data_IF_258742184494
#
_entry.id   IF_258742184494
#
_cell.length_a   1.000
_cell.length_b   1.000
_cell.length_c   1.000
_cell.angle_alpha   90.00
_cell.angle_beta   90.00
_cell.angle_gamma   90.00
#
_symmetry.space_group_name_H-M   'P 1'
#
loop_
_entity.id
_entity.type
_entity.pdbx_description
1 polymer ?
#
# COMPACT_ATOMS: atom_id res chain seq x y z
N UNK A 1 60.36 31.52 7.42
CA UNK A 1 59.57 30.99 8.41
C UNK A 1 58.15 31.71 8.41
N UNK A 2 57.37 30.27 9.12
CA UNK A 2 57.38 29.47 9.63
C UNK A 2 56.61 28.07 9.26
N UNK A 3 57.37 27.11 8.99
CA UNK A 3 56.69 25.89 8.94
C UNK A 3 56.19 25.32 10.37
N UNK A 4 54.92 24.41 10.09
CA UNK A 4 54.32 23.52 11.35
C UNK A 4 53.87 22.59 10.72
N UNK A 5 54.47 21.35 10.81
CA UNK A 5 54.26 20.16 9.74
C UNK A 5 53.34 19.27 11.14
N UNK A 6 52.54 18.96 10.69
CA UNK A 6 51.43 17.03 11.09
C UNK A 6 51.77 16.47 12.32
N UNK A 7 51.55 15.74 13.17
CA UNK A 7 50.75 14.74 13.05
C UNK A 7 49.59 13.81 13.16
N UNK A 8 48.16 13.14 12.82
CA UNK A 8 47.87 11.55 13.09
C UNK A 8 47.08 11.39 14.27
N UNK A 9 45.70 10.80 13.96
CA UNK A 9 45.34 9.54 14.29
C UNK A 9 44.15 9.29 14.18
N UNK A 10 43.56 8.42 13.22
CA UNK A 10 43.12 6.96 13.11
C UNK A 10 41.84 6.91 14.05
N UNK A 11 40.58 6.39 13.32
CA UNK A 11 40.28 5.07 13.04
C UNK A 11 39.18 4.96 12.21
N UNK A 12 39.55 4.03 11.14
CA UNK A 12 39.03 3.25 10.22
C UNK A 12 38.43 2.12 10.71
N UNK A 13 37.01 1.70 10.74
CA UNK A 13 36.40 0.67 11.15
C UNK A 13 36.63 -0.85 9.97
N UNK A 14 37.41 -1.63 10.28
CA UNK A 14 37.42 -2.53 9.78
C UNK A 14 35.94 -3.62 9.47
N UNK A 15 35.90 -3.62 8.56
CA UNK A 15 34.35 -4.58 8.22
C UNK A 15 35.04 -6.03 8.53
N UNK A 16 35.03 -7.11 9.92
CA UNK A 16 34.97 -8.35 9.91
C UNK A 16 34.44 -8.40 8.75
N UNK A 17 34.77 -10.03 8.48
CA UNK A 17 34.05 -11.10 7.53
C UNK A 17 34.02 -12.39 8.16
N UNK A 18 32.82 -12.60 7.90
CA UNK A 18 32.27 -14.27 8.14
C UNK A 18 31.93 -14.51 9.77
N UNK A 19 30.97 -15.07 10.05
CA UNK A 19 30.68 -16.18 10.59
C UNK A 19 29.62 -17.05 9.57
N UNK A 20 29.79 -18.29 9.09
CA UNK A 20 29.13 -19.25 8.44
C UNK A 20 28.12 -20.44 9.41
N UNK A 21 26.83 -19.54 9.41
CA UNK A 21 26.05 -20.88 10.01
C UNK A 21 24.65 -20.99 8.88
N UNK A 22 24.81 -22.19 8.50
CA UNK A 22 23.36 -22.06 7.56
C UNK A 22 22.72 -22.44 8.56
N UNK A 23 21.19 -22.18 8.05
CA UNK A 23 20.09 -23.41 8.29
C UNK A 23 18.77 -22.57 7.33
N UNK A 24 18.04 -23.08 6.24
CA UNK A 24 16.71 -22.93 5.90
C UNK A 24 16.63 -22.56 4.95
N UNK A 25 16.99 -23.43 3.49
CA UNK A 25 16.39 -23.23 2.11
C UNK A 25 15.18 -23.70 2.15
N UNK A 26 13.82 -22.50 1.57
CA UNK A 26 12.88 -23.24 1.47
C UNK A 26 12.67 -24.20 0.21
N UNK A 27 12.33 -25.03 0.33
CA UNK A 27 12.21 -26.06 -0.71
C UNK A 27 10.64 -25.93 -1.37
N UNK A 28 10.91 -25.69 -2.81
CA UNK A 28 9.79 -25.54 -3.46
C UNK A 28 9.81 -25.98 -4.80
N UNK A 29 9.43 -26.97 -5.58
CA UNK A 29 9.53 -27.89 -7.02
C UNK A 29 9.24 -26.93 -8.04
N UNK A 30 9.96 -26.69 -9.11
CA UNK A 30 10.34 -26.49 -10.12
C UNK A 30 9.55 -27.40 -11.26
N UNK A 31 8.06 -26.69 -11.30
CA UNK A 31 7.30 -27.54 -12.23
C UNK A 31 6.88 -26.70 -13.28
N UNK A 32 7.15 -26.89 -14.89
CA UNK A 32 5.68 -27.10 -15.89
C UNK A 32 5.53 -25.67 -16.09
N UNK A 33 6.32 -25.55 -17.34
CA UNK A 33 6.06 -23.85 -18.44
C UNK A 33 4.85 -24.93 -19.14
N UNK A 34 3.32 -23.85 -19.29
CA UNK A 34 2.32 -24.02 -20.78
C UNK A 34 2.20 -22.69 -20.48
N UNK A 35 2.66 -22.06 -21.83
CA UNK A 35 2.33 -21.41 -23.32
C UNK A 35 0.37 -21.27 -23.37
N UNK A 36 0.53 -20.04 -23.41
CA UNK A 36 -0.11 -19.27 -24.50
C UNK A 36 -1.65 -20.11 -24.48
N UNK A 37 -2.78 -18.52 -24.09
CA UNK A 37 -3.76 -18.24 -25.85
C UNK A 37 -4.88 -17.62 -25.16
N UNK A 38 -5.32 -16.57 -26.06
CA UNK A 38 -6.74 -15.89 -26.03
C UNK A 38 -6.89 -14.77 -25.05
N UNK A 39 -6.49 -13.24 -25.74
CA UNK A 39 -8.01 -12.72 -26.47
C UNK A 39 -9.03 -12.28 -25.05
N UNK A 40 -9.55 -11.12 -25.36
CA UNK A 40 -10.42 -10.86 -24.56
C UNK A 40 -10.66 -9.36 -23.79
N UNK A 41 -10.87 -8.43 -24.67
CA UNK A 41 -11.70 -7.10 -23.91
C UNK A 41 -12.50 -7.32 -23.53
N UNK A 42 -12.98 -6.60 -22.52
CA UNK A 42 -14.13 -5.72 -22.05
C UNK A 42 -13.91 -5.13 -21.25
N UNK A 43 -14.18 -3.50 -21.12
CA UNK A 43 -14.64 -2.47 -20.40
C UNK A 43 -16.17 -2.80 -20.50
N UNK A 44 -17.03 -2.69 -19.41
CA UNK A 44 -18.47 -2.10 -19.19
C UNK A 44 -19.05 -1.29 -17.97
N UNK A 45 -18.59 0.21 -18.03
CA UNK A 45 -19.55 0.65 -16.69
C UNK A 45 -21.15 0.32 -17.19
N UNK A 46 -21.99 -0.05 -16.32
CA UNK A 46 -23.47 -0.18 -16.16
C UNK A 46 -23.91 0.90 -15.18
N UNK A 47 -23.96 2.21 -15.55
CA UNK A 47 -24.29 3.17 -14.83
C UNK A 47 -25.99 3.01 -15.27
N UNK A 48 -26.98 2.41 -15.15
CA UNK A 48 -28.17 2.83 -15.47
C UNK A 48 -29.18 2.57 -13.87
N UNK A 49 -29.85 3.26 -12.98
CA UNK A 49 -30.84 4.51 -13.28
C UNK A 49 -32.41 3.26 -12.91
N UNK A 50 -32.81 3.62 -11.66
CA UNK A 50 -33.99 2.89 -11.47
C UNK A 50 -34.75 2.93 -10.17
N UNK A 51 -34.96 4.28 -9.67
CA UNK A 51 -36.12 4.07 -8.71
C UNK A 51 -37.50 3.64 -8.95
N UNK A 52 -38.26 3.32 -7.87
CA UNK A 52 -39.79 2.94 -7.93
C UNK A 52 -39.72 1.91 -6.91
N UNK A 53 -40.65 1.75 -5.67
CA UNK A 53 -41.53 2.15 -5.42
C UNK A 53 -41.96 2.16 -4.05
N UNK A 54 -42.88 2.72 -3.34
CA UNK A 54 -43.21 2.22 -1.95
C UNK A 54 -44.05 1.25 -2.44
N UNK A 55 -44.08 0.19 -1.23
CA UNK A 55 -45.58 -0.72 -1.18
C UNK A 55 -45.50 -1.34 0.46
N UNK A 56 -46.33 -0.57 1.29
CA UNK A 56 -45.92 -1.25 2.44
C UNK A 56 -47.56 -2.07 2.11
N UNK A 57 -47.45 -3.38 2.72
CA UNK A 57 -48.52 -4.12 2.95
C UNK A 57 -48.74 -3.88 4.56
N UNK A 58 -50.14 -3.59 4.41
CA UNK A 58 -50.76 -3.59 6.05
C UNK A 58 -51.47 -5.02 5.79
N UNK A 59 -51.45 -5.53 7.01
CA UNK A 59 -52.35 -6.25 7.97
C UNK A 59 -52.48 -6.43 9.13
N UNK A 60 -53.16 -5.68 9.88
CA UNK A 60 -53.55 -5.86 10.76
C UNK A 60 -54.36 -7.44 11.48
N UNK A 61 -53.61 -8.16 11.63
CA UNK A 61 -54.44 -9.41 12.02
C UNK A 61 -55.02 -9.32 13.72
N UNK A 62 -56.20 -9.02 13.67
CA UNK A 62 -56.75 -8.29 14.77
C UNK A 62 -57.39 -10.12 15.10
N UNK A 63 -57.17 -11.06 16.21
CA UNK A 63 -57.24 -12.32 16.78
C UNK A 63 -58.87 -11.77 17.80
N UNK A 64 -59.57 -12.31 17.37
CA UNK A 64 -61.07 -11.89 17.84
C UNK A 64 -60.68 -12.87 18.86
N UNK A 65 -61.17 -12.99 20.57
CA UNK A 65 -61.24 -13.98 21.18
C UNK A 65 -62.52 -13.45 21.70
N UNK A 66 -63.02 -15.00 21.49
CA UNK A 66 -64.26 -15.06 21.91
C UNK A 66 -64.69 -15.14 23.21
N UNK A 67 -65.91 -14.09 23.74
CA UNK A 67 -66.45 -13.39 24.77
C UNK A 67 -67.05 -15.14 25.78
N UNK A 68 -66.84 -15.69 26.76
CA UNK A 68 -68.12 -16.42 27.19
C UNK A 68 -68.26 -15.54 28.33
N UNK A 69 -69.41 -15.66 28.16
CA UNK A 69 -70.80 -15.07 29.44
C UNK A 69 -70.34 -15.72 30.63
N UNK A 70 -69.61 -15.16 31.67
CA UNK A 70 -69.75 -15.98 33.18
C UNK A 70 -70.81 -15.01 33.84
N UNK A 71 -71.80 -15.99 34.13
CA UNK A 71 -73.36 -15.81 34.63
C UNK A 71 -72.64 -14.85 36.18
N UNK A 72 -73.92 -14.74 36.22
CA UNK A 72 -73.88 -12.90 37.37
C UNK A 72 -73.97 -14.36 38.44
N UNK A 73 -73.01 -14.02 39.65
CA UNK A 73 -73.24 -14.61 41.29
C UNK A 73 -72.62 -13.26 41.51
N UNK A 74 -73.29 -12.54 42.38
CA UNK A 74 -73.59 -11.17 43.42
C UNK A 74 -72.84 -12.11 44.16
N UNK A 75 -72.10 -11.58 44.88
CA UNK A 75 -70.94 -11.66 46.22
C UNK A 75 -70.34 -10.49 46.63
N UNK A 76 -71.12 -9.84 47.57
CA UNK A 76 -70.80 -8.64 48.22
C UNK A 76 -69.30 -7.75 48.26
N UNK A 77 -69.22 -6.55 47.73
CA UNK A 77 -68.50 -5.42 48.29
C UNK A 77 -68.17 -5.36 49.81
N UNK A 78 -66.95 -5.80 50.39
CA UNK A 78 -66.61 -4.94 51.04
C UNK A 78 -65.80 -3.66 50.81
N UNK A 79 -66.40 -2.73 51.43
CA UNK A 79 -66.04 -1.13 50.94
C UNK A 79 -64.74 -1.22 51.96
N UNK A 80 -63.66 -1.22 51.07
CA UNK A 80 -62.12 -0.49 51.61
C UNK A 80 -61.40 -0.36 50.63
N UNK A 81 -62.09 0.93 50.08
CA UNK A 81 -61.40 1.46 49.09
C UNK A 81 -60.05 2.07 50.28
N UNK A 82 -59.13 1.53 50.32
CA UNK A 82 -57.87 1.84 50.52
C UNK A 82 -57.15 2.26 49.33
N UNK A 83 -57.13 3.32 48.67
CA UNK A 83 -56.52 3.44 47.63
C UNK A 83 -55.42 3.16 47.40
N UNK A 84 -55.05 2.75 46.67
CA UNK A 84 -53.30 1.92 46.08
C UNK A 84 -52.74 3.57 46.40
N UNK A 85 -52.62 4.35 46.28
CA UNK A 85 -51.60 5.61 45.82
C UNK A 85 -50.50 4.73 45.76
N UNK A 86 -49.91 4.93 44.91
CA UNK A 86 -48.32 4.15 44.38
C UNK A 86 -47.45 5.53 45.03
N UNK A 87 -46.77 5.08 46.04
CA UNK A 87 -46.14 5.73 47.05
C UNK A 87 -45.10 6.82 45.83
N UNK A 88 -45.63 8.13 46.21
CA UNK A 88 -44.99 9.05 45.34
C UNK A 88 -43.59 9.18 45.43
N UNK A 89 -42.73 8.40 46.15
CA UNK A 89 -41.30 7.95 46.24
C UNK A 89 -41.29 7.23 45.37
N UNK A 90 -42.01 6.58 44.53
CA UNK A 90 -41.89 5.57 43.21
C UNK A 90 -41.50 6.07 42.40
N UNK A 91 -42.71 7.12 42.01
CA UNK A 91 -42.07 7.61 40.54
C UNK A 91 -40.59 8.52 40.75
N UNK A 92 -40.82 9.26 42.22
CA UNK A 92 -39.05 10.11 42.10
C UNK A 92 -38.04 9.02 41.84
N UNK A 93 -38.22 7.98 42.50
CA UNK A 93 -37.30 6.40 41.89
C UNK A 93 -36.82 6.42 41.19
N UNK A 94 -37.86 6.08 40.29
CA UNK A 94 -38.19 5.89 38.48
C UNK A 94 -37.79 7.07 37.97
N UNK A 95 -37.53 8.05 38.23
CA UNK A 95 -37.53 9.53 37.34
C UNK A 95 -36.06 9.33 37.66
N UNK A 96 -35.42 9.45 38.82
CA UNK A 96 -33.92 8.71 39.35
C UNK A 96 -33.12 8.29 38.54
N UNK A 97 -33.70 6.90 38.58
CA UNK A 97 -33.35 5.55 37.56
C UNK A 97 -32.94 6.33 35.98
N UNK A 98 -33.60 6.67 35.18
CA UNK A 98 -34.14 6.95 34.30
C UNK A 98 -33.26 8.37 33.69
N UNK A 99 -33.53 9.13 35.14
CA UNK A 99 -31.71 10.54 34.76
C UNK A 99 -30.44 9.79 34.78
N UNK A 100 -30.47 8.89 35.64
CA UNK A 100 -28.99 8.42 35.92
C UNK A 100 -28.57 7.43 34.56
N UNK A 101 -29.46 6.72 34.15
CA UNK A 101 -29.33 6.08 32.94
C UNK A 101 -28.85 7.06 31.60
N UNK A 102 -29.83 7.80 31.36
CA UNK A 102 -29.55 8.70 30.45
C UNK A 102 -28.06 9.68 30.16
N UNK A 103 -28.14 9.86 31.81
CA UNK A 103 -26.89 10.61 31.72
C UNK A 103 -25.12 9.57 31.41
N UNK A 104 -25.31 8.23 31.73
CA UNK A 104 -24.37 6.93 31.41
C UNK A 104 -24.62 7.01 29.92
N UNK A 105 -25.57 6.57 29.33
CA UNK A 105 -25.83 6.52 27.90
C UNK A 105 -25.00 8.17 27.46
N UNK A 106 -25.31 8.89 28.08
CA UNK A 106 -24.51 10.13 27.37
C UNK A 106 -23.04 10.41 27.54
N UNK A 107 -22.98 10.11 28.56
CA UNK A 107 -21.25 10.08 28.84
C UNK A 107 -20.68 8.82 27.81
N UNK A 108 -21.03 7.12 27.66
CA UNK A 108 -20.77 6.51 26.86
C UNK A 108 -20.56 7.07 25.74
N UNK A 109 -21.75 7.72 25.08
CA UNK A 109 -21.94 8.29 23.80
C UNK A 109 -20.98 9.01 23.13
N UNK A 110 -20.20 9.70 23.84
CA UNK A 110 -19.62 10.83 24.38
C UNK A 110 -18.22 10.11 24.15
N UNK A 111 -17.61 9.52 24.62
CA UNK A 111 -16.44 8.76 25.13
C UNK A 111 -16.79 7.75 23.46
N UNK A 112 -17.18 6.95 22.95
CA UNK A 112 -17.55 6.53 21.69
C UNK A 112 -17.13 8.05 20.61
N UNK A 113 -17.92 8.69 20.70
CA UNK A 113 -17.63 10.11 19.82
C UNK A 113 -16.28 10.61 19.30
N UNK A 114 -15.50 10.57 20.64
CA UNK A 114 -14.08 11.26 20.71
C UNK A 114 -12.50 10.08 20.12
N UNK A 115 -13.56 8.63 20.27
CA UNK A 115 -12.62 7.31 20.17
C UNK A 115 -12.86 7.30 18.48
N UNK A 116 -14.07 7.15 17.72
CA UNK A 116 -14.23 7.28 16.40
C UNK A 116 -13.51 8.73 15.77
N UNK A 117 -13.79 9.99 16.62
CA UNK A 117 -13.06 11.10 15.80
C UNK A 117 -11.27 10.49 16.04
N UNK A 118 -10.95 10.65 16.81
CA UNK A 118 -9.21 9.84 17.00
C UNK A 118 -9.01 8.70 15.97
N UNK A 119 -9.61 8.04 15.91
CA UNK A 119 -9.27 6.72 15.11
C UNK A 119 -9.08 7.43 13.13
N UNK A 120 -10.50 8.07 12.93
CA UNK A 120 -10.62 9.07 11.77
C UNK A 120 -9.12 10.08 11.66
N UNK A 121 -8.89 10.88 12.35
CA UNK A 121 -7.93 11.17 12.85
C UNK A 121 -7.02 10.66 12.22
N UNK A 122 -6.12 9.77 13.23
CA UNK A 122 -4.78 8.69 12.81
C UNK A 122 -4.84 8.32 11.55
N UNK A 123 -6.43 7.84 10.70
CA UNK A 123 -6.54 7.12 9.81
C UNK A 123 -5.98 8.32 8.71
N UNK A 124 -7.13 9.72 8.67
CA UNK A 124 -5.81 10.73 7.86
C UNK A 124 -4.42 11.11 7.64
N UNK A 125 -4.05 11.42 8.93
CA UNK A 125 -2.45 11.57 9.14
C UNK A 125 -1.95 9.68 8.15
N UNK A 126 -2.28 9.01 8.36
CA UNK A 126 -1.60 7.81 8.39
C UNK A 126 -1.29 7.87 6.33
N UNK A 127 -3.19 8.20 5.64
CA UNK A 127 -3.27 8.36 4.27
C UNK A 127 -1.99 9.44 3.68
N UNK A 128 -1.81 10.65 4.61
CA UNK A 128 -1.19 11.95 4.37
C UNK A 128 0.05 11.04 4.15
N UNK A 129 0.61 10.83 5.35
CA UNK A 129 2.09 10.36 5.09
C UNK A 129 2.36 9.04 3.96
N UNK A 130 1.09 8.39 3.52
CA UNK A 130 1.39 7.29 2.33
C UNK A 130 1.61 8.01 1.03
N UNK A 131 0.70 9.25 0.92
CA UNK A 131 0.57 9.69 -0.16
C UNK A 131 1.99 10.83 -0.41
N UNK A 132 2.60 11.31 0.41
CA UNK A 132 3.95 11.71 0.26
C UNK A 132 4.99 11.01 0.36
N UNK A 133 4.98 9.86 1.17
CA UNK A 133 5.72 8.81 0.43
C UNK A 133 5.72 8.20 -1.10
N UNK A 134 4.90 7.89 -1.62
CA UNK A 134 4.61 7.42 -2.41
C UNK A 134 5.15 8.20 -3.75
N UNK A 135 4.89 9.90 -3.45
CA UNK A 135 5.04 11.21 -4.31
C UNK A 135 6.81 11.38 -4.33
N UNK A 136 7.53 11.02 -2.62
CA UNK A 136 8.80 10.85 -2.84
C UNK A 136 9.72 10.17 -3.61
N UNK A 137 8.93 8.92 -3.55
CA UNK A 137 9.61 7.53 -4.50
C UNK A 137 9.25 7.52 -5.62
N UNK A 138 8.11 8.25 -6.26
CA UNK A 138 8.32 8.38 -7.57
C UNK A 138 8.97 9.06 -8.02
N UNK A 139 9.38 10.66 -7.69
CA UNK A 139 10.33 11.52 -7.77
C UNK A 139 11.79 10.97 -7.37
N UNK A 140 12.29 9.96 -6.62
CA UNK A 140 13.56 9.22 -6.70
C UNK A 140 13.56 8.36 -8.07
N UNK A 141 12.61 7.99 -8.12
CA UNK A 141 12.34 6.80 -9.63
C UNK A 141 12.37 8.01 -10.46
N UNK A 142 11.67 8.67 -10.76
CA UNK A 142 12.29 9.91 -12.21
C UNK A 142 13.32 10.20 -12.22
N UNK A 143 14.64 10.36 -11.14
CA UNK A 143 15.39 11.47 -10.65
C UNK A 143 16.39 9.84 -11.40
N UNK A 144 16.51 8.43 -10.53
CA UNK A 144 17.07 7.33 -11.19
C UNK A 144 17.16 6.82 -12.59
N UNK A 145 15.83 7.25 -13.18
CA UNK A 145 15.75 6.30 -14.68
C UNK A 145 16.42 7.55 -15.63
N UNK A 146 16.36 8.96 -15.13
CA UNK A 146 17.43 10.31 -15.72
C UNK A 146 18.69 9.67 -16.06
N UNK A 147 19.07 9.28 -14.43
CA UNK A 147 20.57 8.46 -14.74
C UNK A 147 20.78 7.71 -15.57
N UNK A 148 20.31 6.59 -15.51
CA UNK A 148 20.20 5.71 -16.38
C UNK A 148 20.10 5.58 -17.45
N UNK A 149 19.21 6.92 -18.38
CA UNK A 149 19.03 7.14 -19.23
C UNK A 149 20.38 7.94 -19.70
N UNK A 150 21.12 8.45 -19.05
CA UNK A 150 21.88 9.56 -19.25
C UNK A 150 23.61 8.55 -19.20
N UNK A 151 23.58 7.68 -18.71
CA UNK A 151 24.36 7.13 -18.71
C UNK A 151 24.65 6.00 -20.07
N UNK A 152 23.37 4.87 -20.64
CA UNK A 152 23.19 4.77 -21.65
C UNK A 152 23.47 5.81 -22.53
N UNK A 153 23.36 6.85 -23.15
CA UNK A 153 23.73 7.60 -23.90
C UNK A 153 25.83 7.87 -23.85
N UNK A 154 26.16 8.02 -22.83
CA UNK A 154 26.93 7.77 -22.56
C UNK A 154 28.28 6.73 -23.04
N UNK A 155 27.64 5.60 -22.80
CA UNK A 155 28.09 4.02 -23.00
C UNK A 155 27.38 3.87 -24.47
N UNK A 156 26.82 4.34 -25.34
CA UNK A 156 26.70 4.59 -26.56
C UNK A 156 27.71 5.18 -27.56
N UNK A 157 28.32 6.83 -26.80
CA UNK A 157 29.13 7.38 -27.33
C UNK A 157 30.10 6.82 -27.35
N UNK A 158 30.91 6.43 -26.00
CA UNK A 158 32.17 5.30 -26.02
C UNK A 158 32.16 4.25 -26.84
N UNK A 159 30.91 3.59 -27.06
CA UNK A 159 30.56 2.42 -28.09
C UNK A 159 31.37 2.62 -29.42
N UNK A 160 30.89 4.05 -29.52
CA UNK A 160 31.24 4.81 -31.53
C UNK A 160 32.38 5.21 -31.00
N UNK A 161 33.08 5.77 -30.31
CA UNK A 161 34.60 6.36 -29.95
C UNK A 161 35.25 5.10 -30.49
N UNK A 162 35.33 3.56 -29.52
CA UNK A 162 35.96 2.64 -29.60
C UNK A 162 36.08 2.21 -31.19
N UNK A 163 34.47 1.82 -31.56
CA UNK A 163 34.33 1.41 -33.11
C UNK A 163 35.72 2.27 -33.98
N UNK A 164 35.75 3.58 -33.76
CA UNK A 164 36.40 4.78 -34.75
C UNK A 164 37.55 4.36 -34.56
N UNK A 165 38.42 4.33 -33.16
CA UNK A 165 39.12 3.79 -33.33
C UNK A 165 39.67 2.73 -33.20
N UNK A 166 39.05 1.93 -33.34
CA UNK A 166 39.48 0.12 -33.87
C UNK A 166 39.54 0.35 -35.72
N UNK A 167 38.69 1.18 -36.20
CA UNK A 167 38.82 1.25 -37.58
C UNK A 167 40.10 1.86 -37.95
N UNK A 168 40.39 3.06 -37.29
CA UNK A 168 41.92 3.43 -37.84
C UNK A 168 42.62 2.69 -37.10
N UNK A 169 42.87 2.23 -36.41
CA UNK A 169 43.79 0.83 -35.71
C UNK A 169 44.31 -0.13 -37.26
N UNK A 170 42.98 -0.72 -37.80
CA UNK A 170 43.18 -1.62 -39.04
C UNK A 170 43.56 -0.87 -39.73
N UNK A 171 43.33 0.44 -40.40
CA UNK A 171 43.59 0.88 -41.88
C UNK A 171 45.21 1.36 -41.21
N UNK A 172 45.77 1.74 -40.24
CA UNK A 172 47.37 1.60 -40.10
C UNK A 172 48.11 0.31 -40.30
N UNK A 173 47.50 -0.67 -39.71
CA UNK A 173 48.15 -2.36 -39.56
C UNK A 173 48.15 -2.43 -40.90
N UNK A 174 47.35 -2.32 -42.12
CA UNK A 174 46.99 -2.73 -43.68
C UNK A 174 47.77 -1.75 -44.04
N UNK A 175 48.11 -0.59 -43.84
CA UNK A 175 49.70 0.08 -44.11
C UNK A 175 50.66 0.05 -43.80
N UNK A 176 51.09 0.03 -42.78
CA UNK A 176 52.19 -1.04 -42.33
C UNK A 176 52.65 -2.02 -42.85
N UNK A 177 52.15 -3.38 -43.28
CA UNK A 177 52.24 -4.83 -44.09
C UNK A 177 52.31 -4.32 -45.61
N UNK A 178 51.88 -3.40 -46.29
CA UNK A 178 51.98 -3.12 -47.65
C UNK A 178 53.02 -2.40 -47.43
N UNK A 179 53.63 -1.50 -46.48
CA UNK A 179 54.93 -1.31 -47.03
C UNK A 179 56.04 -2.34 -46.40
N UNK A 180 56.15 -2.83 -45.10
CA UNK A 180 56.59 -3.95 -45.27
C UNK A 180 57.22 -5.17 -46.56
N UNK A 181 55.91 -5.07 -47.07
CA UNK A 181 55.74 -6.09 -48.54
C UNK A 181 57.02 -5.46 -49.44
N UNK A 182 56.48 -3.96 -49.75
CA UNK A 182 56.97 -3.33 -50.95
C UNK A 182 58.81 -3.36 -49.94
N UNK A 183 58.90 -2.74 -49.19
CA UNK A 183 60.53 -3.04 -48.70
C UNK A 183 60.82 -4.46 -48.99
N UNK A 184 61.06 -5.68 -48.46
CA UNK A 184 61.59 -6.91 -48.97
C UNK A 184 61.41 -7.28 -50.59
N UNK A 185 60.22 -6.54 -51.51
CA UNK A 185 60.47 -6.57 -52.77
C UNK A 185 61.32 -6.02 -52.84
N UNK A 186 61.72 -4.93 -52.80
CA UNK A 186 63.15 -3.94 -53.35
C UNK A 186 64.22 -4.81 -53.23
N UNK A 187 64.68 -5.18 -51.37
CA UNK A 187 66.02 -5.70 -51.65
C UNK A 187 65.96 -7.61 -52.41
N UNK A 188 65.00 -7.86 -52.66
CA UNK A 188 64.88 -9.28 -53.62
C UNK A 188 65.87 -8.48 -54.96
N UNK A 189 65.24 -7.42 -55.70
CA UNK A 189 65.95 -7.01 -56.36
C UNK A 189 67.01 -6.63 -57.24
N UNK A 190 67.95 -6.14 -56.10
CA UNK A 190 69.27 -5.31 -55.95
C UNK A 190 70.62 -6.61 -55.53
N UNK A 191 69.73 -7.66 -55.37
CA UNK A 191 70.94 -9.11 -54.88
C UNK A 191 71.20 -10.01 -56.57
N UNK A 192 70.72 -9.56 -57.43
CA UNK A 192 70.82 -10.03 -58.92
C UNK A 192 71.63 -9.14 -59.86
N UNK A 193 72.59 -8.83 -59.77
CA UNK A 193 73.85 -8.36 -60.69
C UNK A 193 74.76 -9.50 -60.80
#
# INVERSE_FOLDING_TARGET
MCLKDVPRRTTRPDPVRQSAVGIGAPKYPRTGKNRATGRGNSSDVRLHRGGSAAAQPDSAGHRESPLMEVEEEERRSPHDHGDPSVPESFFDRVTQGLRNDLEHERDRRLQMADTVLKHRAEFAFSQLENERSLTSLRDDLRVSRGIVDRSRDEIAALQTLVDTHHREHKTLCEMLERKVVLHRKKQRTVGTA
#
